data_IF_648970826414
#
_entry.id   IF_648970826414
#
_cell.length_a   1.000
_cell.length_b   1.000
_cell.length_c   1.000
_cell.angle_alpha   90.00
_cell.angle_beta   90.00
_cell.angle_gamma   90.00
#
_symmetry.space_group_name_H-M   'P 1'
#
loop_
_entity.id
_entity.type
_entity.pdbx_description
1 polymer ?
#
# COMPACT_ATOMS: atom_id res chain seq x y z
N UNK A 1 5.30 13.55 -20.74
CA UNK A 1 6.14 14.13 -19.15
C UNK A 1 5.29 13.60 -18.18
N UNK A 2 6.07 12.99 -16.78
CA UNK A 2 5.41 12.76 -15.59
C UNK A 2 5.52 13.69 -14.78
N UNK A 3 4.80 13.78 -13.37
CA UNK A 3 5.05 14.34 -12.51
C UNK A 3 5.21 13.36 -11.38
N UNK A 4 6.23 13.80 -10.09
CA UNK A 4 7.07 12.76 -9.33
C UNK A 4 6.59 12.98 -7.82
N UNK A 5 6.45 12.22 -7.62
CA UNK A 5 5.10 11.82 -5.84
C UNK A 5 5.00 13.42 -5.13
N UNK A 6 6.76 14.02 -5.06
CA UNK A 6 6.95 15.05 -3.88
C UNK A 6 5.88 16.41 -4.72
N UNK A 7 6.24 16.58 -5.81
CA UNK A 7 6.01 17.44 -6.88
C UNK A 7 4.52 17.38 -7.12
N UNK A 8 3.78 16.17 -6.84
CA UNK A 8 2.43 15.79 -6.99
C UNK A 8 1.83 16.49 -5.63
N UNK A 9 2.30 16.07 -4.63
CA UNK A 9 1.99 16.61 -3.14
C UNK A 9 2.14 17.84 -3.24
N UNK A 10 3.03 18.89 -2.76
CA UNK A 10 3.25 19.71 -3.17
C UNK A 10 2.23 20.98 -3.89
N UNK A 11 1.88 20.35 -5.20
CA UNK A 11 0.42 21.02 -5.87
C UNK A 11 -0.75 20.80 -5.06
N UNK A 12 -0.92 19.94 -4.71
CA UNK A 12 -2.61 19.36 -4.01
C UNK A 12 -2.39 20.20 -2.89
N UNK A 13 -1.38 20.31 -2.30
CA UNK A 13 -1.04 21.31 -0.81
C UNK A 13 -1.61 22.68 -1.07
N UNK A 14 -0.39 23.28 -2.20
CA UNK A 14 -0.95 24.51 -2.31
C UNK A 14 -1.99 25.03 -3.38
N UNK A 15 -2.85 23.93 -3.81
CA UNK A 15 -4.13 24.04 -4.30
C UNK A 15 -5.13 24.00 -3.08
N UNK A 16 -5.29 23.43 -2.45
CA UNK A 16 -6.10 23.60 -0.73
C UNK A 16 -5.79 24.85 -0.67
N UNK A 17 -4.32 25.04 -0.10
CA UNK A 17 -3.90 26.39 0.45
C UNK A 17 -4.54 27.96 0.06
N UNK A 18 -4.72 27.81 -1.25
CA UNK A 18 -5.66 28.74 -2.04
C UNK A 18 -7.20 28.92 -1.66
N UNK A 19 -7.53 28.16 -1.02
CA UNK A 19 -9.29 27.79 -0.79
C UNK A 19 -9.19 28.31 0.88
N UNK A 20 -8.05 28.38 1.80
CA UNK A 20 -7.79 28.68 3.07
C UNK A 20 -7.48 27.46 3.90
N UNK A 21 -7.64 26.28 3.28
CA UNK A 21 -6.88 25.45 4.24
C UNK A 21 -5.53 25.38 5.01
N UNK A 22 -5.27 25.39 6.18
CA UNK A 22 -4.35 25.83 6.72
C UNK A 22 -3.00 23.96 7.05
N UNK A 23 -2.01 24.32 6.69
CA UNK A 23 -1.12 23.08 6.22
C UNK A 23 -0.30 23.25 8.05
N UNK A 24 -0.71 22.51 8.84
CA UNK A 24 0.45 22.28 10.12
C UNK A 24 1.74 20.95 9.81
N UNK A 25 2.65 21.16 10.22
CA UNK A 25 3.80 20.10 10.31
C UNK A 25 3.64 19.42 11.96
N UNK A 26 2.96 18.25 11.97
CA UNK A 26 2.72 17.83 13.63
C UNK A 26 2.57 16.30 13.43
N UNK A 27 3.10 16.06 14.64
CA UNK A 27 2.95 14.32 14.86
C UNK A 27 1.77 14.44 16.00
N UNK A 28 0.82 13.47 15.71
CA UNK A 28 -0.23 13.07 16.46
C UNK A 28 0.18 12.02 17.25
N UNK A 29 -0.10 12.24 18.50
CA UNK A 29 0.26 11.40 19.69
C UNK A 29 -0.56 10.11 20.39
N UNK A 30 -1.59 11.17 19.90
CA UNK A 30 -3.40 11.01 20.50
C UNK A 30 -4.20 11.41 20.08
N UNK A 31 -5.53 10.51 20.22
CA UNK A 31 -6.78 11.20 19.45
C UNK A 31 -7.61 10.46 20.64
N UNK A 32 -8.60 11.42 20.53
CA UNK A 32 -10.37 11.20 20.87
C UNK A 32 -11.28 11.92 20.34
N UNK A 33 -11.94 10.68 19.32
CA UNK A 33 -12.36 11.07 18.60
C UNK A 33 -14.40 11.42 19.17
N UNK A 34 -14.80 10.60 20.19
CA UNK A 34 -16.04 10.12 20.78
C UNK A 34 -16.97 12.04 21.04
N UNK A 35 -17.67 11.90 20.92
CA UNK A 35 -18.72 13.08 21.35
C UNK A 35 -18.69 14.34 20.21
N UNK A 36 -18.97 15.20 20.86
CA UNK A 36 -19.53 16.54 19.35
C UNK A 36 -18.05 17.24 19.26
N UNK A 37 -16.75 17.68 19.72
CA UNK A 37 -16.10 18.05 19.45
C UNK A 37 -14.95 16.60 19.52
N UNK A 38 -14.13 16.72 18.71
CA UNK A 38 -12.71 15.60 18.28
C UNK A 38 -10.91 16.02 18.39
N UNK A 39 -10.74 15.34 19.08
CA UNK A 39 -9.61 15.92 19.55
C UNK A 39 -8.32 15.62 19.65
N UNK A 40 -7.10 16.02 19.02
CA UNK A 40 -5.72 15.87 18.36
C UNK A 40 -4.91 16.35 19.15
N UNK A 41 -4.09 15.29 20.06
CA UNK A 41 -2.50 15.94 20.51
C UNK A 41 -1.48 15.54 20.26
N UNK A 42 -1.02 16.62 19.85
CA UNK A 42 0.24 16.49 18.63
C UNK A 42 1.32 17.09 19.54
N UNK A 43 2.41 17.66 18.73
CA UNK A 43 3.73 18.10 18.65
C UNK A 43 3.51 19.54 18.61
N UNK A 44 2.82 20.18 18.30
CA UNK A 44 2.29 21.71 18.07
C UNK A 44 0.98 22.02 19.40
N UNK A 45 0.65 21.39 19.76
CA UNK A 45 0.12 21.23 20.70
C UNK A 45 -1.76 20.31 20.52
N UNK A 46 -2.82 21.54 21.11
CA UNK A 46 -4.11 20.37 20.86
C UNK A 46 -4.62 20.81 19.79
N UNK A 47 -5.28 20.37 18.84
CA UNK A 47 -6.24 20.49 18.00
C UNK A 47 -7.36 20.01 18.47
N UNK A 48 -8.56 20.81 18.05
CA UNK A 48 -9.98 20.62 18.10
C UNK A 48 -10.95 20.57 16.90
N UNK A 49 -11.59 19.67 16.46
CA UNK A 49 -12.38 19.81 15.63
C UNK A 49 -14.35 19.20 15.55
N UNK A 50 -15.07 19.91 14.93
CA UNK A 50 -16.36 18.94 14.92
C UNK A 50 -16.44 17.39 14.34
N UNK A 51 -15.24 17.62 13.29
CA UNK A 51 -15.24 16.57 12.01
C UNK A 51 -13.59 16.45 12.22
N UNK A 52 -13.33 15.19 11.75
CA UNK A 52 -12.11 14.30 11.60
C UNK A 52 -11.98 13.77 10.25
N UNK A 53 -11.65 13.88 9.45
CA UNK A 53 -11.39 12.81 8.22
C UNK A 53 -9.89 12.38 8.84
N UNK A 54 -10.06 10.65 8.77
CA UNK A 54 -7.95 10.41 8.45
C UNK A 54 -7.97 9.97 7.32
N UNK A 55 -6.59 10.40 6.74
CA UNK A 55 -6.15 10.01 5.73
C UNK A 55 -4.29 9.52 5.94
N UNK A 56 -4.31 8.93 6.63
CA UNK A 56 -3.14 8.11 7.55
C UNK A 56 -2.31 7.44 6.07
N UNK A 57 -3.22 6.66 5.30
CA UNK A 57 -3.03 6.02 4.40
C UNK A 57 -2.51 4.79 4.97
N UNK A 58 -1.55 3.69 3.90
CA UNK A 58 -0.95 2.51 4.09
C UNK A 58 0.61 2.29 3.75
N UNK A 59 1.67 1.59 4.29
CA UNK A 59 3.24 1.54 3.53
C UNK A 59 3.09 -0.44 3.37
N UNK A 60 3.74 -0.07 2.53
CA UNK A 60 3.91 -1.66 1.92
C UNK A 60 5.14 -2.23 3.17
N UNK A 61 4.17 -3.56 3.15
CA UNK A 61 4.99 -4.75 4.27
C UNK A 61 6.55 -4.75 3.70
N UNK A 62 7.37 -4.76 4.08
CA UNK A 62 9.13 -4.84 3.65
C UNK A 62 9.10 -6.67 3.69
N UNK A 63 10.00 -7.07 3.10
CA UNK A 63 10.33 -8.13 3.26
C UNK A 63 11.29 -8.12 4.51
N UNK A 64 12.75 -7.31 4.58
CA UNK A 64 13.22 -7.17 6.30
C UNK A 64 14.30 -7.97 5.74
N UNK A 65 14.69 -8.02 4.50
CA UNK A 65 15.93 -8.50 4.03
C UNK A 65 17.16 -7.32 3.60
N UNK A 66 18.89 -7.22 4.25
CA UNK A 66 19.41 -6.48 4.63
C UNK A 66 20.09 -5.50 2.57
N UNK A 67 19.16 -4.26 2.55
CA UNK A 67 19.42 -3.77 1.29
C UNK A 67 18.23 -3.28 0.77
N UNK A 68 17.09 -3.49 1.25
CA UNK A 68 15.90 -3.28 0.63
C UNK A 68 15.58 -1.59 0.59
N UNK A 69 15.77 -0.83 1.73
CA UNK A 69 15.28 -0.08 1.38
C UNK A 69 16.04 1.02 0.57
N UNK A 70 17.61 0.87 0.27
CA UNK A 70 18.49 1.44 -0.13
C UNK A 70 18.49 1.19 -1.84
N UNK A 71 17.65 -0.12 -2.04
CA UNK A 71 17.29 -0.74 -3.39
C UNK A 71 16.03 -0.28 -3.94
N UNK A 72 15.19 0.10 -3.08
CA UNK A 72 13.65 0.69 -3.61
C UNK A 72 14.09 1.96 -4.41
N UNK A 73 13.21 1.49 -6.00
CA UNK A 73 13.55 2.19 -7.00
C UNK A 73 14.62 1.96 -7.99
N UNK A 74 15.52 1.21 -7.47
CA UNK A 74 16.93 1.01 -7.98
C UNK A 74 16.44 -1.03 -8.10
N UNK A 75 15.34 -1.37 -8.74
CA UNK A 75 15.35 -2.67 -8.67
C UNK A 75 13.65 -3.21 -7.93
N UNK A 76 14.12 -2.78 -6.84
CA UNK A 76 13.37 -3.07 -5.51
C UNK A 76 11.93 -2.37 -5.66
N UNK A 77 10.83 -3.19 -5.58
CA UNK A 77 9.45 -2.06 -5.80
C UNK A 77 8.34 -2.63 -5.11
N UNK A 78 7.48 -1.89 -4.91
CA UNK A 78 5.84 -2.39 -4.00
C UNK A 78 4.61 -2.63 -4.89
N UNK A 79 4.73 -2.06 -6.49
CA UNK A 79 3.71 -1.63 -7.03
C UNK A 79 4.17 -1.76 -8.39
N UNK A 80 3.43 -3.38 -9.03
CA UNK A 80 4.09 -3.41 -10.53
C UNK A 80 3.17 -2.54 -11.63
N UNK A 81 1.51 -2.58 -11.22
CA UNK A 81 1.21 -1.07 -11.94
C UNK A 81 1.89 0.20 -11.82
N UNK A 82 2.40 0.49 -10.83
CA UNK A 82 2.96 1.91 -11.09
C UNK A 82 4.41 1.51 -11.77
N UNK A 83 5.30 0.46 -11.26
CA UNK A 83 6.66 0.29 -11.54
C UNK A 83 6.99 -0.36 -12.99
N UNK A 84 6.25 -1.25 -13.61
CA UNK A 84 6.01 -2.49 -14.09
C UNK A 84 7.07 -1.84 -15.57
N UNK A 85 6.06 -0.76 -16.65
CA UNK A 85 6.64 -0.51 -17.52
C UNK A 85 7.82 -0.56 -17.61
N UNK A 86 9.21 -0.19 -17.09
CA UNK A 86 10.60 -0.27 -17.38
C UNK A 86 11.34 -1.65 -17.45
N UNK A 87 10.17 -2.73 -17.25
CA UNK A 87 10.83 -4.14 -17.14
C UNK A 87 10.28 -5.24 -18.57
N UNK A 88 9.45 -4.16 -19.17
CA UNK A 88 9.25 -4.60 -20.67
C UNK A 88 10.35 -5.86 -21.16
N UNK A 89 10.56 -6.77 -21.41
CA UNK A 89 10.92 -7.84 -22.11
C UNK A 89 12.49 -8.13 -21.08
N UNK A 90 12.40 -7.90 -19.84
CA UNK A 90 13.45 -7.91 -18.67
C UNK A 90 12.81 -9.63 -17.64
N UNK A 91 14.06 -10.01 -16.95
CA UNK A 91 13.65 -10.87 -15.91
C UNK A 91 13.12 -10.65 -14.52
N UNK A 92 11.66 -10.79 -14.21
CA UNK A 92 11.60 -10.16 -13.06
C UNK A 92 11.05 -11.22 -11.85
N UNK A 93 11.02 -11.29 -10.35
CA UNK A 93 10.35 -11.53 -9.62
C UNK A 93 9.19 -10.58 -8.53
N UNK A 94 8.35 -10.92 -8.41
CA UNK A 94 7.53 -11.36 -7.29
C UNK A 94 7.40 -12.18 -6.31
N UNK A 95 7.25 -11.82 -5.03
CA UNK A 95 7.30 -12.36 -3.75
C UNK A 95 6.03 -12.17 -3.16
N UNK A 96 5.34 -13.25 -3.33
CA UNK A 96 4.28 -12.92 -2.20
C UNK A 96 3.20 -14.09 -2.84
N UNK A 97 2.34 -14.79 -2.39
CA UNK A 97 1.21 -15.55 -2.91
C UNK A 97 -0.34 -15.60 -2.27
N UNK A 98 -0.80 -14.09 -2.22
CA UNK A 98 -2.56 -13.82 -2.01
C UNK A 98 -2.88 -13.42 -3.04
N UNK A 99 -3.74 -12.62 -3.31
CA UNK A 99 -4.24 -11.69 -4.46
C UNK A 99 -3.31 -11.05 -5.37
N UNK A 100 -3.03 -9.95 -4.69
CA UNK A 100 -2.27 -8.99 -5.06
C UNK A 100 -0.81 -9.51 -5.55
N UNK A 101 0.18 -10.16 -5.50
CA UNK A 101 1.02 -10.72 -5.93
C UNK A 101 0.39 -12.13 -6.73
N UNK A 102 -0.46 -12.16 -6.95
CA UNK A 102 -0.99 -13.10 -8.45
C UNK A 102 -1.62 -11.94 -9.34
N UNK A 103 -2.02 -10.94 -9.03
CA UNK A 103 -2.79 -10.06 -9.86
C UNK A 103 -1.26 -9.06 -10.37
N UNK A 104 -0.39 -8.96 -9.49
CA UNK A 104 1.10 -8.49 -10.20
C UNK A 104 1.94 -9.55 -10.83
N UNK A 105 1.82 -10.35 -10.82
CA UNK A 105 2.58 -11.38 -11.56
C UNK A 105 2.15 -11.60 -13.20
N UNK A 106 0.53 -11.50 -12.74
CA UNK A 106 -0.41 -11.85 -13.97
C UNK A 106 0.02 -10.05 -14.97
N UNK A 107 -0.37 -9.29 -14.23
CA UNK A 107 0.51 -7.81 -14.82
C UNK A 107 1.40 -7.77 -15.73
N UNK A 108 2.65 -8.22 -15.06
CA UNK A 108 4.11 -8.51 -15.30
C UNK A 108 4.11 -9.58 -16.40
N UNK A 109 3.35 -10.56 -16.53
CA UNK A 109 3.77 -11.39 -17.34
C UNK A 109 3.49 -11.31 -18.75
N UNK A 110 2.40 -10.06 -18.99
CA UNK A 110 1.92 -9.16 -20.17
C UNK A 110 3.17 -8.53 -21.10
N UNK A 111 4.27 -8.14 -20.59
CA UNK A 111 5.35 -7.21 -20.79
C UNK A 111 6.30 -7.92 -20.48
N UNK A 112 6.84 -8.81 -19.43
CA UNK A 112 8.27 -9.45 -19.32
C UNK A 112 8.94 -10.21 -19.79
N UNK A 113 9.70 -10.74 -20.30
CA UNK A 113 10.61 -11.78 -20.70
C UNK A 113 10.44 -13.05 -19.82
N UNK A 114 10.55 -13.31 -18.29
CA UNK A 114 10.12 -13.98 -17.54
C UNK A 114 9.51 -13.45 -16.06
N UNK A 115 8.61 -13.43 -15.82
CA UNK A 115 8.29 -13.65 -13.80
C UNK A 115 8.71 -14.79 -13.06
N UNK A 116 8.95 -14.70 -12.08
CA UNK A 116 9.22 -15.40 -11.18
C UNK A 116 8.61 -15.42 -9.85
N UNK A 117 7.34 -16.26 -9.76
CA UNK A 117 6.69 -15.87 -8.28
C UNK A 117 6.95 -16.89 -7.24
N UNK A 118 7.55 -15.79 -6.33
CA UNK A 118 8.26 -16.79 -4.94
C UNK A 118 7.47 -16.66 -4.10
N UNK A 119 6.81 -18.16 -3.39
CA UNK A 119 6.45 -18.21 -2.37
C UNK A 119 7.02 -19.35 -1.54
N UNK A 120 6.65 -18.58 0.24
CA UNK A 120 6.91 -19.44 0.76
C UNK A 120 6.27 -20.73 1.63
N UNK A 121 5.38 -20.94 0.58
CA UNK A 121 4.22 -22.23 0.57
C UNK A 121 4.02 -22.64 -0.69
N UNK A 122 3.76 -24.48 -0.70
CA UNK A 122 3.86 -25.33 -2.20
C UNK A 122 2.22 -24.60 -2.68
N UNK A 123 1.30 -23.55 -2.49
CA UNK A 123 0.34 -23.29 -3.28
C UNK A 123 0.04 -21.97 -2.69
N UNK A 124 -0.50 -21.01 -3.53
CA UNK A 124 -1.27 -19.55 -3.61
C UNK A 124 -2.23 -19.55 -2.59
N UNK A 125 -1.80 -18.93 -2.12
CA UNK A 125 -3.64 -18.29 -1.24
C UNK A 125 -4.40 -16.96 -1.49
N UNK A 126 -4.05 -16.82 -3.29
CA UNK A 126 -4.73 -15.97 -3.76
C UNK A 126 -6.31 -16.88 -4.37
N UNK A 127 -7.02 -16.37 -4.80
CA UNK A 127 -8.26 -16.51 -5.26
C UNK A 127 -8.57 -17.53 -6.21
N UNK A 128 -9.07 -18.84 -6.48
CA UNK A 128 -9.05 -19.83 -7.59
C UNK A 128 -9.01 -18.94 -9.20
N UNK A 129 -9.72 -17.75 -9.35
CA UNK A 129 -9.61 -16.96 -10.75
C UNK A 129 -8.24 -16.41 -11.06
N UNK A 130 -7.43 -16.60 -10.22
CA UNK A 130 -6.03 -16.53 -10.75
C UNK A 130 -4.74 -17.55 -10.81
N UNK A 131 -5.46 -18.84 -10.76
CA UNK A 131 -4.57 -19.89 -10.63
C UNK A 131 -4.28 -20.16 -12.12
N UNK A 132 -5.41 -20.38 -12.32
CA UNK A 132 -5.43 -20.92 -14.04
C UNK A 132 -4.55 -19.99 -14.91
N UNK A 133 -5.02 -19.06 -15.03
CA UNK A 133 -4.12 -18.06 -15.92
C UNK A 133 -2.38 -17.78 -15.55
N UNK A 134 -2.22 -17.84 -13.91
CA UNK A 134 -0.97 -17.97 -13.97
C UNK A 134 -0.09 -19.62 -14.08
N UNK A 135 -0.42 -20.28 -13.91
CA UNK A 135 -0.42 -21.57 -14.98
C UNK A 135 -0.51 -21.38 -16.43
N UNK A 136 -1.22 -21.50 -16.50
CA UNK A 136 -1.43 -21.35 -17.93
C UNK A 136 -0.03 -20.34 -18.63
N UNK A 137 0.50 -19.30 -17.99
CA UNK A 137 1.38 -18.10 -18.60
C UNK A 137 2.79 -18.81 -19.27
N UNK A 138 3.36 -18.49 -19.70
CA UNK A 138 4.32 -19.65 -20.93
C UNK A 138 5.61 -19.23 -20.15
N UNK A 139 5.45 -17.81 -19.31
CA UNK A 139 6.72 -17.25 -18.49
C UNK A 139 6.40 -16.61 -17.57
N UNK A 140 5.82 -17.91 -16.93
CA UNK A 140 5.49 -17.28 -15.23
C UNK A 140 6.11 -18.65 -14.82
N UNK A 141 7.16 -18.68 -13.79
CA UNK A 141 7.74 -19.78 -13.06
C UNK A 141 7.11 -19.37 -11.58
N UNK A 142 7.32 -20.55 -10.98
CA UNK A 142 6.96 -20.71 -9.59
C UNK A 142 8.08 -21.01 -8.71
N UNK A 143 8.58 -20.10 -7.20
CA UNK A 143 9.47 -20.99 -6.86
C UNK A 143 8.84 -21.16 -5.48
N UNK A 144 8.19 -22.54 -5.52
CA UNK A 144 7.53 -22.71 -4.08
C UNK A 144 8.52 -23.08 -2.72
N UNK A 145 7.85 -22.96 -1.81
CA UNK A 145 8.57 -22.80 -0.56
C UNK A 145 10.10 -22.24 -0.26
N UNK A 146 9.85 -21.10 -1.40
CA UNK A 146 11.50 -20.33 -1.29
C UNK A 146 10.57 -18.91 -0.61
N UNK A 147 11.80 -18.63 0.18
CA UNK A 147 12.03 -17.10 0.50
C UNK A 147 12.98 -16.32 -0.38
N UNK A 148 13.01 -14.70 -0.37
CA UNK A 148 14.02 -14.18 -0.50
C UNK A 148 15.26 -13.98 1.04
N UNK A 149 16.33 -14.39 1.22
CA UNK A 149 17.63 -14.18 2.30
C UNK A 149 18.38 -13.08 2.25
N UNK A 150 18.74 -12.93 0.16
CA UNK A 150 19.14 -11.62 -0.30
C UNK A 150 18.97 -11.08 -0.96
N UNK A 151 19.79 -9.78 -1.46
CA UNK A 151 19.28 -9.05 -2.37
C UNK A 151 20.96 -9.28 -3.08
N UNK A 152 20.86 -9.65 -4.67
CA UNK A 152 22.26 -9.33 -5.16
C UNK A 152 22.02 -8.10 -5.51
N UNK A 153 23.43 -7.23 -6.01
CA UNK A 153 23.30 -5.92 -6.39
C UNK A 153 24.44 -5.59 -6.23
N UNK A 154 24.73 -4.15 -7.76
CA UNK A 154 25.57 -3.46 -7.54
C UNK A 154 25.20 -1.96 -7.46
N UNK A 155 25.19 -1.26 -8.63
CA UNK A 155 23.95 -0.23 -8.50
C UNK A 155 22.55 -0.37 -8.25
N UNK A 156 22.34 -1.15 -8.76
CA UNK A 156 21.01 -1.91 -8.44
C UNK A 156 20.80 -3.14 -8.68
N UNK A 157 19.22 -4.06 -8.23
CA UNK A 157 19.12 -5.07 -7.98
C UNK A 157 19.89 -5.87 -9.59
N UNK A 158 20.71 -7.02 -9.32
CA UNK A 158 20.82 -8.31 -10.44
C UNK A 158 20.65 -9.29 -10.28
N UNK A 159 20.07 -9.94 -9.10
CA UNK A 159 19.53 -10.99 -8.58
C UNK A 159 19.15 -10.78 -7.13
N UNK A 160 18.48 -12.01 -6.57
CA UNK A 160 18.11 -12.28 -5.52
C UNK A 160 18.87 -13.93 -4.97
N UNK A 161 19.37 -14.41 -3.45
CA UNK A 161 19.37 -15.21 -2.94
C UNK A 161 17.32 -15.93 -2.89
N UNK A 162 17.71 -16.62 -3.08
CA UNK A 162 16.12 -17.59 -2.69
C UNK A 162 16.63 -18.57 -1.18
N UNK A 163 15.71 -19.05 -0.54
CA UNK A 163 16.19 -20.06 0.69
C UNK A 163 14.85 -21.26 0.58
N UNK A 164 15.11 -22.11 0.37
CA UNK A 164 14.26 -22.92 0.28
C UNK A 164 13.82 -23.77 1.95
N UNK A 165 12.40 -23.07 2.31
CA UNK A 165 12.29 -23.29 3.89
C UNK A 165 11.79 -24.34 4.26
N UNK A 166 12.14 -25.87 3.40
CA UNK A 166 11.88 -27.08 4.43
C UNK A 166 13.20 -27.83 4.40
N UNK A 167 14.53 -27.14 3.27
CA UNK A 167 15.49 -27.78 3.59
C UNK A 167 16.83 -26.72 4.06
N UNK A 168 16.51 -25.52 4.09
CA UNK A 168 17.29 -24.74 3.98
C UNK A 168 17.92 -24.40 2.94
N UNK A 169 18.13 -24.87 1.95
CA UNK A 169 19.44 -24.44 0.81
C UNK A 169 19.18 -23.41 0.23
N UNK A 170 20.25 -22.83 -0.18
CA UNK A 170 19.95 -21.40 -0.83
C UNK A 170 20.81 -21.67 -2.58
N UNK A 171 20.11 -20.84 -3.22
CA UNK A 171 20.48 -20.76 -4.80
C UNK A 171 20.39 -19.23 -5.29
N UNK A 172 21.00 -18.62 -6.10
CA UNK A 172 20.92 -17.93 -6.65
C UNK A 172 20.10 -17.33 -8.25
N UNK A 173 18.99 -16.66 -7.67
CA UNK A 173 18.37 -16.48 -9.06
C UNK A 173 18.79 -14.80 -9.41
N UNK A 174 18.82 -14.96 -11.41
CA UNK A 174 19.28 -13.38 -11.63
C UNK A 174 17.84 -13.17 -11.93
N UNK A 175 17.68 -11.99 -11.43
CA UNK A 175 16.30 -10.96 -12.49
C UNK A 175 16.85 -9.39 -12.17
N UNK A 176 16.32 -8.24 -12.75
CA UNK A 176 16.09 -7.09 -13.00
C UNK A 176 15.61 -6.36 -12.21
N UNK A 177 14.65 -7.16 -11.37
CA UNK A 177 13.29 -6.12 -11.05
C UNK A 177 12.89 -7.25 -9.82
N UNK A 178 12.65 -6.67 -8.54
CA UNK A 178 11.64 -7.39 -7.41
C UNK A 178 10.91 -6.83 -7.24
N UNK A 179 9.69 -7.44 -7.60
CA UNK A 179 8.12 -6.50 -6.83
C UNK A 179 7.89 -7.80 -5.66
N UNK A 180 7.63 -6.84 -4.43
CA UNK A 180 7.59 -6.94 -2.75
C UNK A 180 5.48 -6.98 -2.92
N UNK A 181 5.25 -7.86 -2.58
CA UNK A 181 3.69 -8.35 -2.66
C UNK A 181 3.03 -9.22 -1.61
N UNK A 182 3.75 -8.62 -0.64
CA UNK A 182 3.42 -9.49 0.98
C UNK A 182 2.38 -8.64 1.52
N UNK A 183 1.49 -7.75 1.42
CA UNK A 183 1.14 -7.13 1.93
C UNK A 183 0.85 -5.43 2.21
N UNK A 184 0.25 -5.08 2.46
CA UNK A 184 0.19 -3.58 3.40
C UNK A 184 -0.17 -3.14 5.28
N UNK A 185 0.06 -2.42 5.38
CA UNK A 185 -0.18 -2.13 6.61
C UNK A 185 -0.50 -0.95 7.04
N UNK A 186 -2.03 -0.53 7.28
CA UNK A 186 -2.69 0.40 7.46
C UNK A 186 -2.10 1.42 8.41
N UNK A 187 -1.84 3.09 8.22
CA UNK A 187 -1.65 3.69 9.14
C UNK A 187 -2.61 4.07 10.58
N UNK A 188 -3.14 2.88 11.08
CA UNK A 188 -4.38 2.64 12.10
C UNK A 188 -3.77 3.24 13.83
N UNK A 189 -2.98 2.84 14.05
CA UNK A 189 -2.38 2.49 15.39
C UNK A 189 -3.16 3.18 16.79
N UNK A 190 -2.77 4.72 16.12
CA UNK A 190 -3.67 5.80 17.20
C UNK A 190 -5.00 5.44 16.99
N UNK A 191 -5.61 4.55 16.28
CA UNK A 191 -7.36 4.67 16.02
C UNK A 191 -7.81 2.81 16.51
N UNK A 192 -7.14 2.19 17.38
CA UNK A 192 -7.36 1.54 17.88
C UNK A 192 -8.10 1.29 19.46
N UNK A 193 -9.00 0.62 19.13
CA UNK A 193 -9.96 0.91 20.34
C UNK A 193 -11.31 2.42 20.39
N UNK A 194 -10.21 3.14 19.41
CA UNK A 194 -11.74 4.09 19.14
C UNK A 194 -12.50 3.75 17.99
N UNK A 195 -12.10 3.33 17.02
CA UNK A 195 -12.83 2.92 15.62
C UNK A 195 -12.98 1.57 15.20
N UNK A 196 -14.01 0.88 14.50
CA UNK A 196 -13.96 -0.10 13.92
C UNK A 196 -12.69 -0.16 13.19
N UNK A 197 -12.22 -1.78 13.35
CA UNK A 197 -11.06 -2.55 12.37
C UNK A 197 -11.03 -3.10 11.86
N UNK A 198 -11.37 -3.39 10.57
CA UNK A 198 -10.96 -4.92 9.99
C UNK A 198 -9.83 -6.10 10.52
N UNK A 199 -9.82 -7.08 10.26
CA UNK A 199 -8.72 -8.52 10.44
C UNK A 199 -7.46 -7.76 10.33
N UNK A 200 -7.69 -6.96 8.95
CA UNK A 200 -6.54 -6.61 8.68
C UNK A 200 -5.72 -5.38 8.79
N UNK A 201 -6.89 -4.78 10.38
CA UNK A 201 -6.33 -3.23 10.89
C UNK A 201 -6.97 -1.97 10.03
N UNK A 202 -7.28 -2.25 8.83
CA UNK A 202 -7.95 -1.18 8.08
C UNK A 202 -9.17 -0.49 8.63
N UNK A 203 -9.42 0.82 8.45
CA UNK A 203 -10.86 1.18 9.56
C UNK A 203 -11.99 1.11 8.53
N UNK A 204 -12.87 0.78 9.20
CA UNK A 204 -14.01 0.01 8.30
C UNK A 204 -15.05 1.53 8.11
N UNK A 205 -15.08 1.51 6.69
CA UNK A 205 -15.78 2.42 5.69
C UNK A 205 -16.04 2.12 4.14
N UNK A 206 -17.38 2.59 4.37
CA UNK A 206 -18.13 2.52 2.97
C UNK A 206 -17.99 3.44 2.16
N UNK A 207 -18.39 3.60 0.78
CA UNK A 207 -18.30 4.33 0.11
C UNK A 207 -18.38 6.18 0.39
N UNK A 208 -19.21 6.12 1.48
CA UNK A 208 -19.36 7.15 2.06
C UNK A 208 -18.08 8.00 2.63
N UNK A 209 -17.04 6.77 3.57
CA UNK A 209 -16.19 7.30 4.12
C UNK A 209 -16.48 7.57 5.34
N UNK A 210 -17.33 7.39 6.20
CA UNK A 210 -18.03 7.29 6.85
C UNK A 210 -17.89 6.18 7.83
N UNK A 211 -17.21 6.89 9.19
CA UNK A 211 -16.48 5.63 9.78
C UNK A 211 -17.27 4.91 11.20
N UNK A 212 -17.11 4.35 12.16
CA UNK A 212 -18.19 3.77 12.88
C UNK A 212 -18.74 5.17 14.27
N UNK A 213 -18.07 6.07 13.96
CA UNK A 213 -17.99 7.02 15.10
C UNK A 213 -18.79 8.70 14.19
N UNK A 214 -19.58 9.39 14.29
CA UNK A 214 -20.67 10.03 14.07
C UNK A 214 -19.67 11.28 13.75
N UNK A 215 -19.03 12.32 12.34
CA UNK A 215 -18.41 13.17 12.51
C UNK A 215 -17.36 12.76 12.33
N UNK A 216 -16.86 11.70 11.84
CA UNK A 216 -15.41 10.88 11.56
C UNK A 216 -15.02 10.30 10.33
N UNK A 217 -14.59 10.29 9.79
CA UNK A 217 -14.52 9.97 7.97
C UNK A 217 -13.02 9.33 8.04
N UNK A 218 -13.10 8.36 6.96
CA UNK A 218 -11.46 8.01 6.65
C UNK A 218 -11.21 7.16 5.04
N UNK A 219 -10.44 8.25 4.30
CA UNK A 219 -10.00 8.27 2.94
C UNK A 219 -9.06 7.30 2.59
N UNK A 220 -8.73 7.51 1.18
CA UNK A 220 -7.44 6.73 1.03
C UNK A 220 -7.29 5.46 1.08
N UNK A 221 -5.96 4.96 1.42
CA UNK A 221 -5.34 3.45 1.70
C UNK A 221 -5.99 3.40 3.17
N UNK A 222 -5.59 3.67 3.75
CA UNK A 222 -6.20 3.42 5.72
C UNK A 222 -7.77 2.92 5.58
N UNK A 223 -8.34 3.33 4.58
CA UNK A 223 -9.88 2.20 5.13
C UNK A 223 -10.29 0.65 3.96
N UNK A 224 -10.98 0.43 4.18
CA UNK A 224 -11.46 -0.65 4.15
C UNK A 224 -11.80 -0.54 2.45
N UNK A 225 -10.92 -1.02 1.22
CA UNK A 225 -11.57 -0.66 -0.19
C UNK A 225 -10.75 -1.75 -1.24
N UNK A 226 -11.21 -1.64 -2.38
CA UNK A 226 -10.81 -2.42 -3.19
C UNK A 226 -9.29 -2.64 -4.32
N UNK A 227 -9.62 -0.88 -4.00
CA UNK A 227 -8.17 -0.65 -5.09
C UNK A 227 -7.51 0.43 -4.35
N UNK A 228 -6.43 0.75 -4.19
CA UNK A 228 -5.94 1.65 -3.70
C UNK A 228 -4.62 2.21 -4.66
N UNK A 229 -4.99 3.39 -5.24
CA UNK A 229 -4.33 3.87 -6.20
C UNK A 229 -4.67 5.38 -6.21
N UNK A 230 -3.41 6.67 -6.10
CA UNK A 230 -3.52 7.99 -5.94
C UNK A 230 -5.20 8.20 -6.26
N UNK A 231 -5.81 7.96 -7.45
CA UNK A 231 -7.03 8.49 -8.22
C UNK A 231 -8.45 7.85 -7.20
N UNK A 232 -7.97 6.63 -6.47
CA UNK A 232 -9.36 6.53 -5.55
C UNK A 232 -8.99 7.30 -4.65
N UNK A 233 -7.66 7.45 -3.96
CA UNK A 233 -7.57 8.41 -2.41
C UNK A 233 -8.22 9.83 -2.98
N UNK A 234 -8.23 10.35 -3.76
CA UNK A 234 -8.54 11.84 -4.07
C UNK A 234 -10.30 11.63 -4.46
N UNK A 235 -10.37 10.59 -4.66
CA UNK A 235 -11.76 10.58 -4.55
C UNK A 235 -12.33 10.92 -3.52
N UNK A 236 -12.20 9.61 -2.46
CA UNK A 236 -12.31 9.46 -1.35
C UNK A 236 -12.37 10.63 -0.20
N UNK A 237 -11.06 11.43 -0.61
CA UNK A 237 -10.85 12.78 0.40
C UNK A 237 -12.32 13.77 -0.43
N UNK A 238 -12.71 13.45 -1.45
CA UNK A 238 -13.70 14.53 -2.04
C UNK A 238 -15.43 14.07 -1.55
N UNK A 239 -15.18 12.82 -1.27
CA UNK A 239 -16.51 12.26 -0.49
C UNK A 239 -16.72 12.56 0.62
N UNK A 240 -15.42 12.56 1.59
CA UNK A 240 -15.30 12.67 2.98
C UNK A 240 -15.74 14.24 3.26
N UNK A 241 -15.10 15.17 2.64
CA UNK A 241 -15.45 16.28 2.64
C UNK A 241 -16.92 16.73 2.34
N UNK A 242 -17.68 15.98 1.48
CA UNK A 242 -18.77 16.30 1.41
C UNK A 242 -20.11 15.37 2.40
N UNK A 243 -19.58 14.50 2.48
CA UNK A 243 -20.17 14.32 4.23
C UNK A 243 -20.11 14.85 5.46
N UNK A 244 -18.97 15.52 5.45
CA UNK A 244 -18.61 16.33 6.83
C UNK A 244 -18.80 17.53 6.67
N UNK A 245 -19.26 17.99 5.74
CA UNK A 245 -20.45 19.06 5.56
C UNK A 245 -21.58 18.99 5.85
N UNK A 246 -22.37 17.93 5.36
CA UNK A 246 -23.37 17.32 5.67
C UNK A 246 -23.72 17.04 7.45
N UNK A 247 -22.87 16.82 7.70
CA UNK A 247 -22.93 16.24 9.33
C UNK A 247 -22.60 17.43 9.70
N UNK A 248 -22.04 18.57 9.79
CA UNK A 248 -21.92 19.62 10.43
C UNK A 248 -23.19 20.54 10.07
N UNK A 249 -23.93 20.88 9.03
CA UNK A 249 -24.84 21.16 8.85
C UNK A 249 -26.06 20.52 9.73
N UNK A 250 -26.54 19.43 10.28
CA UNK A 250 -27.59 18.76 10.54
C UNK A 250 -26.84 18.66 12.11
N UNK A 251 -25.99 18.92 12.17
CA UNK A 251 -25.38 18.94 13.64
C UNK A 251 -24.97 20.62 14.53
N UNK A 252 -25.67 21.57 13.85
CA UNK A 252 -25.00 22.58 14.60
C UNK A 252 -25.31 23.60 16.08
#
# INVERSE_FOLDING_TARGET
>A
SGIDGFTLGEKMQQSAERFGAVTELAEVYKVRLSGKIKTLDTSEGVFQGRTVVIATGASPRPLGVPGEEALTGKGVHYCAACDGAPYRGKTVAVVGGGNSAAADALALSRIAKKVYLIHRRDSLRATKVYHEPLMSAPNVEFCWNSTVSALLHDNRLTGLRLKDVNTGAEHDLACDGLFISVGRAPATELFQGELALDKSCYIMADESTRTSLPGVFAAGDVRTKALRQVVTAVSDGAVAVHYAEEYLAENR
#
